data_IF_080771502924
#
_entry.id   IF_080771502924
#
_cell.length_a   1.000
_cell.length_b   1.000
_cell.length_c   1.000
_cell.angle_alpha   90.00
_cell.angle_beta   90.00
_cell.angle_gamma   90.00
#
_symmetry.space_group_name_H-M   'P 1'
#
loop_
_entity.id
_entity.type
_entity.pdbx_description
1 polymer ?
#
# COMPACT_ATOMS: atom_id res chain seq x y z
N UNK A 1 1.38 -22.52 -7.50
CA UNK A 1 2.13 -21.64 -6.19
C UNK A 1 2.18 -20.71 -5.80
N UNK A 2 2.72 -19.80 -6.84
CA UNK A 2 1.92 -18.14 -6.31
C UNK A 2 0.28 -18.11 -5.72
N UNK A 3 -0.15 -18.69 -6.54
CA UNK A 3 -1.49 -18.22 -6.71
C UNK A 3 -2.22 -18.82 -5.01
N UNK A 4 -1.82 -19.65 -4.77
CA UNK A 4 -2.17 -20.77 -3.63
C UNK A 4 -1.75 -20.41 -2.52
N UNK A 5 -0.33 -19.80 -2.60
CA UNK A 5 0.38 -18.89 -1.26
C UNK A 5 -0.07 -17.86 -1.02
N UNK A 6 -0.21 -16.77 -2.54
CA UNK A 6 -1.24 -15.45 -2.49
C UNK A 6 -2.64 -15.61 -1.58
N UNK A 7 -3.35 -16.77 -1.82
CA UNK A 7 -4.86 -16.80 -1.03
C UNK A 7 -4.51 -17.16 0.03
N UNK A 8 -3.49 -17.74 0.05
CA UNK A 8 -3.17 -18.30 2.06
C UNK A 8 -2.66 -17.34 2.34
N UNK A 9 -2.08 -16.14 2.08
CA UNK A 9 -1.91 -14.93 2.86
C UNK A 9 -2.24 -14.28 2.97
N UNK A 10 -3.83 -13.67 2.05
CA UNK A 10 -4.76 -12.66 2.12
C UNK A 10 -5.65 -13.70 3.18
N UNK A 11 -5.99 -14.78 3.06
CA UNK A 11 -7.15 -15.50 4.31
C UNK A 11 -5.93 -15.42 5.45
N UNK A 12 -4.98 -15.34 5.76
CA UNK A 12 -4.33 -15.22 6.84
C UNK A 12 -4.87 -13.78 7.52
N UNK A 13 -3.98 -13.07 6.43
CA UNK A 13 -4.63 -11.32 6.90
C UNK A 13 -5.65 -10.55 6.77
N UNK A 14 -6.58 -11.15 6.27
CA UNK A 14 -8.15 -10.79 6.36
C UNK A 14 -8.69 -11.51 7.87
N UNK A 15 -8.30 -12.77 8.73
CA UNK A 15 -8.93 -13.16 9.60
C UNK A 15 -8.27 -12.53 10.87
N UNK A 16 -7.06 -11.94 10.37
CA UNK A 16 -6.13 -11.60 11.31
C UNK A 16 -6.53 -10.27 11.93
N UNK A 17 -6.83 -9.68 10.97
CA UNK A 17 -7.54 -7.99 11.09
C UNK A 17 -8.74 -8.03 11.41
N UNK A 18 -9.82 -9.29 11.19
CA UNK A 18 -10.93 -9.17 11.68
C UNK A 18 -10.59 -9.08 12.70
N UNK A 19 -9.96 -9.85 13.62
CA UNK A 19 -9.53 -10.19 15.20
C UNK A 19 -9.18 -8.76 15.67
N UNK A 20 -8.53 -8.26 15.35
CA UNK A 20 -7.87 -6.88 15.88
C UNK A 20 -8.83 -5.38 15.86
N UNK A 21 -9.61 -6.21 14.94
CA UNK A 21 -10.77 -4.82 14.87
C UNK A 21 -11.93 -5.12 16.20
N UNK A 22 -11.87 -6.70 15.95
CA UNK A 22 -13.10 -7.05 17.11
C UNK A 22 -12.51 -6.97 18.91
N UNK A 23 -11.12 -6.97 18.81
CA UNK A 23 -10.31 -7.01 20.06
C UNK A 23 -10.06 -4.76 20.10
N UNK A 24 -11.08 -3.86 19.26
CA UNK A 24 -11.11 -2.92 19.57
C UNK A 24 -9.62 -2.30 19.10
N UNK A 25 -8.81 -2.65 18.16
CA UNK A 25 -7.40 -2.38 18.31
C UNK A 25 -8.01 -1.29 16.75
N UNK A 26 -7.30 -0.44 17.19
CA UNK A 26 -7.58 1.10 16.23
C UNK A 26 -7.95 0.83 14.87
N UNK A 27 -8.38 1.73 13.81
CA UNK A 27 -9.12 1.20 12.56
C UNK A 27 -7.72 1.16 12.06
N UNK A 28 -7.63 -0.22 11.44
CA UNK A 28 -6.27 -0.62 10.33
C UNK A 28 -6.68 -0.85 9.30
N UNK A 29 -6.00 -0.52 8.27
CA UNK A 29 -6.24 -1.38 6.69
C UNK A 29 -4.79 -1.93 7.00
N UNK A 30 -4.94 -3.26 6.02
CA UNK A 30 -3.91 -4.23 5.84
C UNK A 30 -3.72 -4.15 4.44
N UNK A 31 -2.40 -4.53 4.39
CA UNK A 31 -1.77 -4.39 2.54
C UNK A 31 -1.34 -5.74 2.60
N UNK A 32 -1.50 -6.19 1.10
CA UNK A 32 -1.60 -7.18 0.76
C UNK A 32 -1.28 -7.06 -0.62
N UNK A 33 0.49 -7.83 -1.14
CA UNK A 33 0.93 -7.81 -2.39
C UNK A 33 0.02 -8.59 -3.25
N UNK A 34 -0.59 -8.26 -4.76
CA UNK A 34 -1.06 -8.97 -5.58
C UNK A 34 -0.42 -9.15 -6.95
N UNK A 35 0.17 -9.73 -7.08
CA UNK A 35 0.69 -10.18 -8.50
C UNK A 35 0.24 -10.00 -9.44
N UNK A 36 0.98 -9.76 -10.70
CA UNK A 36 0.49 -9.43 -11.87
C UNK A 36 -0.65 -10.93 -12.22
N UNK A 37 -0.04 -11.90 -11.92
CA UNK A 37 -0.71 -13.64 -12.75
C UNK A 37 -1.76 -14.22 -11.77
N UNK A 38 -1.79 -13.72 -10.48
CA UNK A 38 -2.88 -13.28 -9.43
C UNK A 38 -4.27 -12.41 -10.56
N UNK A 39 -3.84 -11.47 -10.87
CA UNK A 39 -4.92 -10.23 -11.61
C UNK A 39 -5.36 -11.01 -12.61
N UNK A 40 -4.39 -11.46 -13.54
CA UNK A 40 -4.80 -12.11 -14.83
C UNK A 40 -5.46 -13.21 -14.49
N UNK A 41 -5.95 -14.09 -13.91
CA UNK A 41 -6.93 -14.95 -13.75
C UNK A 41 -8.26 -14.14 -13.93
N UNK A 42 -8.10 -12.76 -13.95
CA UNK A 42 -9.67 -12.74 -13.96
C UNK A 42 -10.73 -12.93 -12.89
N UNK A 43 -12.13 -13.48 -13.67
CA UNK A 43 -13.14 -13.63 -12.06
C UNK A 43 -12.74 -14.60 -11.46
N UNK A 44 -11.81 -15.85 -11.69
CA UNK A 44 -11.56 -16.53 -10.31
C UNK A 44 -10.79 -15.98 -9.28
N UNK A 45 -9.86 -14.93 -9.47
CA UNK A 45 -8.75 -14.24 -8.35
C UNK A 45 -10.18 -13.42 -7.70
N UNK A 46 -11.30 -12.70 -8.76
CA UNK A 46 -12.18 -11.75 -7.91
C UNK A 46 -12.92 -12.54 -7.20
N UNK A 47 -13.67 -14.06 -7.54
CA UNK A 47 -13.96 -15.07 -6.56
C UNK A 47 -13.54 -15.14 -5.22
N UNK A 48 -12.23 -15.15 -5.54
CA UNK A 48 -11.54 -15.97 -4.40
C UNK A 48 -11.55 -15.01 -3.34
N UNK A 49 -10.74 -13.66 -3.47
CA UNK A 49 -10.95 -12.62 -2.69
C UNK A 49 -12.34 -11.96 -2.09
N UNK A 50 -13.48 -12.02 -2.98
CA UNK A 50 -14.81 -11.88 -2.46
C UNK A 50 -15.30 -12.93 -1.34
N UNK A 51 -15.18 -13.90 -1.72
CA UNK A 51 -15.07 -14.95 -0.60
C UNK A 51 -14.48 -14.89 0.56
N UNK A 52 -13.13 -14.31 0.40
CA UNK A 52 -12.24 -14.46 1.34
C UNK A 52 -12.39 -13.69 2.77
N UNK A 53 -12.98 -12.31 2.11
CA UNK A 53 -13.06 -11.02 2.50
C UNK A 53 -14.91 -11.47 3.51
N UNK A 54 -15.80 -12.01 2.74
CA UNK A 54 -17.38 -12.91 3.30
C UNK A 54 -16.70 -13.39 4.00
N UNK A 55 -16.16 -14.34 4.12
CA UNK A 55 -15.67 -15.78 5.18
C UNK A 55 -14.88 -15.20 6.34
N UNK A 56 -14.30 -13.83 6.26
CA UNK A 56 -13.29 -13.38 7.47
C UNK A 56 -14.31 -12.48 8.19
N UNK A 57 -15.11 -11.65 7.22
CA UNK A 57 -16.37 -10.69 7.76
C UNK A 57 -14.97 -9.51 8.09
N UNK A 58 -14.28 -8.67 6.82
CA UNK A 58 -13.72 -7.77 7.04
C UNK A 58 -14.10 -7.27 6.23
N UNK A 59 -14.49 -5.47 6.08
CA UNK A 59 -14.85 -4.68 5.08
C UNK A 59 -13.69 -4.39 4.04
N UNK A 60 -14.35 -4.59 3.06
CA UNK A 60 -13.47 -4.44 1.56
C UNK A 60 -12.73 -3.32 2.18
N UNK A 61 -13.07 -2.14 2.36
CA UNK A 61 -12.32 -0.48 2.87
C UNK A 61 -11.41 -0.64 3.54
N UNK A 62 -11.11 -2.28 4.53
CA UNK A 62 -10.03 -2.30 5.12
C UNK A 62 -8.74 -3.35 4.90
N UNK A 63 -9.24 -3.32 3.34
CA UNK A 63 -7.66 -4.25 2.95
C UNK A 63 -7.75 -3.42 1.39
N UNK A 64 -6.33 -3.55 1.19
CA UNK A 64 -5.24 -2.54 0.28
C UNK A 64 -4.96 -3.54 -0.33
N UNK A 65 -5.28 -3.47 -1.45
CA UNK A 65 -3.46 -4.45 -2.78
C UNK A 65 -2.32 -3.70 -3.09
N UNK A 66 -1.39 -3.90 -2.82
CA UNK A 66 -0.32 -3.65 -3.60
C UNK A 66 -0.23 -4.15 -5.20
N UNK A 67 0.42 -3.15 -5.78
CA UNK A 67 0.27 -3.73 -7.49
C UNK A 67 1.65 -3.07 -7.60
N UNK A 68 2.64 -3.93 -8.58
CA UNK A 68 3.65 -2.89 -9.48
C UNK A 68 2.97 -2.12 -10.17
N UNK A 69 3.96 -1.52 -10.52
CA UNK A 69 3.65 -0.11 -11.94
C UNK A 69 3.08 -1.44 -13.61
N UNK A 70 4.08 -2.57 -13.38
CA UNK A 70 3.72 -3.25 -14.79
C UNK A 70 2.76 -3.86 -14.65
N UNK A 71 1.76 -4.12 -14.12
CA UNK A 71 0.36 -4.52 -13.49
C UNK A 71 -0.64 -3.93 -14.67
N UNK A 72 0.16 -2.26 -14.66
CA UNK A 72 -1.07 -1.49 -15.39
C UNK A 72 -0.72 -0.56 -16.42
N UNK A 73 0.91 -1.17 -17.06
CA UNK A 73 1.10 -1.09 -18.49
C UNK A 73 0.03 -1.68 -19.29
N UNK A 74 -0.34 -2.06 -19.41
CA UNK A 74 -1.23 -2.20 -20.40
C UNK A 74 -3.02 -2.28 -20.40
N UNK A 75 -3.28 -0.92 -20.67
CA UNK A 75 -4.63 -1.05 -21.09
C UNK A 75 -5.65 -1.98 -21.55
N UNK A 76 -6.69 -1.91 -20.78
CA UNK A 76 -7.78 -3.47 -20.86
C UNK A 76 -7.62 -4.76 -20.72
N UNK A 77 -6.23 -4.62 -20.17
CA UNK A 77 -5.74 -6.32 -20.03
C UNK A 77 -6.33 -6.43 -18.75
N UNK A 78 -6.63 -8.18 -18.24
CA UNK A 78 -7.47 -8.92 -17.83
C UNK A 78 -7.02 -8.21 -16.38
N UNK A 79 -5.74 -7.96 -15.98
CA UNK A 79 -5.34 -7.53 -14.73
C UNK A 79 -6.17 -6.25 -14.48
N UNK A 80 -5.86 -5.52 -15.26
CA UNK A 80 -6.86 -4.08 -15.16
C UNK A 80 -8.54 -3.88 -14.54
N UNK A 81 -8.79 -5.31 -15.73
CA UNK A 81 -10.33 -5.35 -15.32
C UNK A 81 -10.24 -6.23 -13.94
N UNK A 82 -10.12 -6.81 -13.47
CA UNK A 82 -9.69 -7.37 -12.16
C UNK A 82 -9.57 -6.16 -10.99
N UNK A 83 -8.67 -5.26 -11.40
CA UNK A 83 -8.34 -4.47 -10.56
C UNK A 83 -9.55 -3.55 -10.27
N UNK A 84 -10.34 -3.15 -11.26
CA UNK A 84 -11.64 -2.55 -11.46
C UNK A 84 -12.64 -2.88 -10.61
N UNK A 85 -13.03 -4.17 -11.02
CA UNK A 85 -13.68 -4.96 -10.09
C UNK A 85 -13.60 -4.89 -8.87
N UNK A 86 -12.58 -5.46 -8.08
CA UNK A 86 -11.79 -5.36 -7.12
C UNK A 86 -12.24 -3.77 -6.20
N UNK A 87 -11.96 -3.00 -6.61
CA UNK A 87 -12.29 -1.53 -6.70
C UNK A 87 -13.23 -1.19 -6.53
N UNK A 88 -14.57 -1.40 -7.61
CA UNK A 88 -15.60 -1.04 -7.19
C UNK A 88 -16.17 -2.18 -5.60
N UNK A 89 -15.83 -3.60 -5.68
CA UNK A 89 -16.11 -4.27 -4.25
C UNK A 89 -15.67 -3.23 -3.28
N UNK A 90 -15.16 -1.87 -3.14
CA UNK A 90 -14.65 -1.42 -1.96
C UNK A 90 -13.25 -1.47 -1.48
N UNK A 91 -12.57 -2.49 -2.27
CA UNK A 91 -11.21 -2.61 -1.78
C UNK A 91 -10.44 -1.58 -2.40
N UNK A 92 -9.29 -1.42 -1.54
CA UNK A 92 -8.25 0.38 -2.02
C UNK A 92 -7.34 -0.64 -3.12
N UNK A 93 -6.52 0.07 -3.95
CA UNK A 93 -5.95 -0.13 -4.84
C UNK A 93 -4.21 0.62 -5.04
N UNK A 94 -3.21 0.12 -4.40
CA UNK A 94 -2.05 1.26 -3.76
C UNK A 94 -0.90 0.56 -5.09
N UNK A 95 0.05 1.82 -5.81
CA UNK A 95 0.69 1.26 -6.36
C UNK A 95 1.87 1.37 -5.35
N UNK A 96 3.34 0.18 -5.73
CA UNK A 96 3.86 -0.17 -4.72
C UNK A 96 5.17 -0.10 -6.03
N UNK A 97 6.26 0.04 -5.41
CA UNK A 97 7.24 0.40 -5.58
C UNK A 97 8.01 1.22 -6.91
N UNK A 98 7.01 2.87 -6.75
CA UNK A 98 7.15 3.53 -7.89
C UNK A 98 8.17 4.22 -8.27
N UNK A 99 8.95 4.53 -9.43
CA UNK A 99 10.00 4.98 -9.42
C UNK A 99 10.91 4.65 -10.42
N UNK A 100 10.93 3.12 -9.64
CA UNK A 100 12.14 2.38 -10.47
C UNK A 100 11.67 1.95 -12.01
N UNK A 101 10.86 1.91 -11.98
CA UNK A 101 10.06 1.84 -13.31
C UNK A 101 9.58 2.98 -14.90
N UNK A 102 8.94 2.53 -15.81
CA UNK A 102 8.26 3.43 -17.12
C UNK A 102 6.71 3.67 -16.19
N UNK A 103 6.48 4.29 -15.43
CA UNK A 103 4.96 5.09 -15.33
C UNK A 103 4.58 5.65 -15.99
N UNK A 104 3.90 5.30 -16.59
CA UNK A 104 2.61 6.12 -17.45
C UNK A 104 1.94 7.13 -16.09
N UNK A 105 2.11 8.97 -16.29
CA UNK A 105 1.46 9.26 -15.22
C UNK A 105 -0.03 9.31 -16.31
N UNK A 106 -0.54 9.10 -17.22
CA UNK A 106 -1.83 9.04 -17.62
C UNK A 106 -2.53 8.05 -17.22
N UNK A 107 -1.69 6.94 -16.98
CA UNK A 107 -2.59 6.13 -16.82
C UNK A 107 -2.60 5.94 -14.88
N UNK A 108 -1.68 6.50 -14.45
CA UNK A 108 -2.04 7.07 -12.73
C UNK A 108 -3.15 7.65 -12.82
N UNK A 109 -3.30 8.70 -13.41
CA UNK A 109 -4.82 9.21 -13.52
C UNK A 109 -6.18 8.79 -13.62
N UNK A 110 -5.79 7.57 -14.57
CA UNK A 110 -7.36 6.81 -15.30
C UNK A 110 -7.43 5.64 -14.06
N UNK A 111 -6.66 5.63 -13.35
CA UNK A 111 -7.26 4.37 -12.25
C UNK A 111 -7.10 5.09 -10.87
N UNK A 112 -8.24 4.53 -10.25
CA UNK A 112 -8.06 5.39 -8.76
C UNK A 112 -7.35 4.73 -7.85
N UNK A 113 -6.44 5.24 -7.86
CA UNK A 113 -5.39 4.76 -6.88
C UNK A 113 -5.69 5.26 -5.18
N UNK A 114 -5.59 4.79 -4.72
CA UNK A 114 -5.73 5.23 -3.36
C UNK A 114 -4.32 5.88 -2.63
N UNK A 115 -3.21 5.16 -2.89
CA UNK A 115 -1.92 5.56 -2.90
C UNK A 115 -0.92 5.33 -3.19
N UNK A 116 -0.18 5.71 -3.41
CA UNK A 116 1.48 5.72 -4.26
C UNK A 116 3.02 5.10 -3.41
N UNK A 117 3.38 4.52 -2.95
CA UNK A 117 4.48 4.01 -2.60
C UNK A 117 5.94 4.21 -3.33
N UNK A 118 6.41 4.99 -2.71
CA UNK A 118 7.70 5.53 -3.31
C UNK A 118 8.42 4.45 -3.22
N UNK A 119 9.68 4.07 -4.41
CA UNK A 119 10.56 2.95 -4.42
C UNK A 119 11.78 2.98 -3.16
N UNK A 120 11.81 2.08 -2.61
CA UNK A 120 12.90 2.20 -1.27
C UNK A 120 14.42 2.66 -1.94
N UNK A 121 14.97 2.58 -3.37
CA UNK A 121 15.99 2.73 -4.18
C UNK A 121 15.83 4.54 -4.04
N UNK A 122 15.13 5.06 -4.21
CA UNK A 122 14.87 6.60 -3.81
C UNK A 122 15.44 7.13 -2.56
N UNK A 123 14.28 6.39 -1.65
CA UNK A 123 14.57 6.85 -0.02
C UNK A 123 16.04 6.68 0.49
N UNK A 124 16.58 5.87 -0.11
CA UNK A 124 17.89 4.93 0.02
C UNK A 124 18.58 6.49 0.58
N UNK A 125 18.47 7.23 -0.66
CA UNK A 125 19.65 8.06 -1.29
C UNK A 125 19.07 9.29 -0.73
N UNK A 126 17.63 10.13 -0.43
CA UNK A 126 17.14 11.23 -0.44
C UNK A 126 18.21 12.31 0.40
N UNK A 127 18.63 11.46 1.09
CA UNK A 127 19.66 12.68 2.50
C UNK A 127 20.92 13.00 1.94
N UNK A 128 21.57 12.33 0.53
CA UNK A 128 23.29 12.39 0.40
C UNK A 128 22.97 12.82 -1.15
N UNK A 129 22.17 12.30 -2.32
CA UNK A 129 21.72 12.41 -3.40
C UNK A 129 20.39 13.49 -3.83
N UNK A 130 21.25 14.81 -4.48
CA UNK A 130 20.04 15.91 -4.97
C UNK A 130 19.05 15.13 -5.53
N UNK A 131 19.19 14.82 -6.67
CA UNK A 131 18.76 14.02 -7.65
C UNK A 131 17.61 13.61 -6.88
N UNK A 132 17.71 12.42 -6.34
CA UNK A 132 17.12 11.83 -5.76
C UNK A 132 15.82 12.74 -4.63
N UNK A 133 16.45 13.68 -3.74
CA UNK A 133 15.84 14.56 -3.11
C UNK A 133 14.43 15.19 -3.80
N UNK A 134 15.26 15.92 -5.52
CA UNK A 134 14.22 16.08 -6.13
C UNK A 134 12.94 15.02 -6.92
N UNK A 135 13.65 13.87 -7.06
CA UNK A 135 12.68 13.11 -7.88
C UNK A 135 11.41 12.77 -6.52
N UNK A 136 11.97 12.49 -5.39
CA UNK A 136 10.83 12.12 -4.02
C UNK A 136 9.88 13.39 -4.01
N UNK A 137 10.85 14.78 -4.11
CA UNK A 137 9.53 15.56 -3.86
C UNK A 137 8.29 15.84 -5.18
N UNK A 138 8.99 15.35 -6.58
CA UNK A 138 8.14 15.37 -6.84
C UNK A 138 6.95 14.75 -7.39
N UNK A 139 7.50 13.26 -6.99
CA UNK A 139 6.49 11.90 -6.72
C UNK A 139 5.39 12.39 -5.72
N UNK A 140 5.56 13.12 -4.77
CA UNK A 140 5.28 13.58 -3.31
C UNK A 140 3.77 14.59 -3.83
N UNK A 141 4.87 15.62 -4.60
CA UNK A 141 3.71 16.46 -5.28
C UNK A 141 2.56 16.20 -6.10
N UNK A 142 2.93 15.13 -6.91
CA UNK A 142 1.77 14.13 -8.05
C UNK A 142 1.25 13.49 -7.46
N UNK A 143 1.59 13.05 -6.83
CA UNK A 143 0.63 12.18 -5.86
C UNK A 143 -0.74 12.71 -5.23
N UNK A 144 -0.41 13.82 -4.23
CA UNK A 144 -0.84 14.94 -3.82
C UNK A 144 -2.02 15.35 -4.91
N UNK A 145 -1.43 15.72 -5.83
CA UNK A 145 -2.31 16.62 -7.01
C UNK A 145 -3.01 15.42 -7.70
N UNK A 146 -3.10 14.34 -7.36
CA UNK A 146 -3.84 13.07 -8.39
C UNK A 146 -4.94 12.77 -7.37
N UNK A 147 -4.84 13.20 -5.72
CA UNK A 147 -5.37 13.08 -4.45
C UNK A 147 -5.08 11.51 -4.41
N UNK A 148 -3.93 10.81 -3.88
CA UNK A 148 -3.16 9.79 -3.42
C UNK A 148 -2.61 10.16 -2.26
N UNK A 149 -2.90 9.20 -1.16
CA UNK A 149 -1.93 9.28 0.06
C UNK A 149 -0.47 9.10 -0.59
N UNK A 150 0.83 9.40 -0.39
CA UNK A 150 1.98 8.88 -0.83
C UNK A 150 2.65 8.03 0.64
N UNK A 151 3.51 7.10 0.27
CA UNK A 151 4.22 6.42 1.16
C UNK A 151 5.51 6.05 0.75
N UNK A 152 6.31 6.48 2.15
CA UNK A 152 8.17 6.35 1.69
C UNK A 152 8.61 4.82 2.19
N UNK A 153 9.00 3.75 1.35
CA UNK A 153 9.19 2.84 1.55
C UNK A 153 11.14 2.74 2.11
N UNK A 154 11.07 2.02 2.79
CA UNK A 154 12.24 1.12 3.37
C UNK A 154 13.20 2.41 3.91
N UNK A 155 12.74 2.96 4.92
CA UNK A 155 12.89 4.34 5.77
C UNK A 155 13.79 3.50 6.64
N UNK A 156 14.88 4.00 6.69
CA UNK A 156 15.79 3.47 7.92
C UNK A 156 16.55 4.44 8.79
N UNK A 157 16.44 5.84 8.67
CA UNK A 157 17.43 6.53 9.48
C UNK A 157 16.56 7.84 9.93
N UNK A 158 16.85 8.56 10.74
CA UNK A 158 16.16 9.77 11.58
C UNK A 158 16.54 11.04 10.38
N UNK A 159 17.55 11.07 9.75
CA UNK A 159 17.43 11.98 8.65
C UNK A 159 16.65 12.01 7.39
N UNK A 160 16.76 10.48 7.23
CA UNK A 160 15.32 10.35 5.97
C UNK A 160 14.40 11.04 6.66
N UNK A 161 13.45 10.39 7.73
CA UNK A 161 12.35 10.79 8.10
C UNK A 161 12.13 12.50 8.30
N UNK A 162 13.40 12.93 8.71
CA UNK A 162 13.48 14.40 8.89
C UNK A 162 13.66 15.27 7.03
N UNK A 163 13.63 14.48 6.32
CA UNK A 163 13.71 15.09 4.75
C UNK A 163 12.34 14.91 4.58
N UNK A 164 12.03 13.14 4.70
CA UNK A 164 10.14 13.57 4.15
C UNK A 164 9.10 14.08 4.43
N UNK A 165 9.47 14.75 5.96
CA UNK A 165 8.37 15.22 6.77
C UNK A 165 8.78 16.63 6.36
N UNK A 166 9.84 17.39 5.79
CA UNK A 166 9.77 18.63 4.97
C UNK A 166 8.83 18.49 3.46
N UNK A 167 9.37 17.63 3.21
CA UNK A 167 8.40 17.28 1.58
C UNK A 167 6.88 16.72 1.63
N UNK A 168 6.70 16.58 3.36
CA UNK A 168 5.12 16.54 3.46
C UNK A 168 4.47 15.17 3.17
N UNK A 169 5.54 13.95 3.08
CA UNK A 169 5.31 12.96 2.69
C UNK A 169 3.68 12.03 3.76
N UNK A 170 2.84 11.81 3.16
CA UNK A 170 2.27 11.47 4.33
C UNK A 170 2.25 9.65 5.46
N UNK A 171 2.82 8.48 4.64
CA UNK A 171 2.82 8.16 5.46
C UNK A 171 4.83 7.44 5.31
N UNK A 172 5.21 6.84 6.13
CA UNK A 172 6.76 5.77 6.07
C UNK A 172 6.34 4.64 6.97
N UNK A 173 7.07 3.62 6.05
CA UNK A 173 7.41 2.34 6.17
C UNK A 173 8.82 2.22 6.06
N UNK A 174 9.49 1.52 6.93
CA UNK A 174 10.98 1.03 7.15
C UNK A 174 11.35 0.55 8.97
N UNK A 175 12.50 0.19 8.16
CA UNK A 175 13.36 -0.31 9.63
C UNK A 175 13.46 0.93 10.81
N UNK A 176 13.34 1.92 10.90
CA UNK A 176 12.91 2.87 11.53
C UNK A 176 12.10 2.72 12.58
N UNK A 177 10.97 2.37 12.07
CA UNK A 177 9.71 2.50 13.30
C UNK A 177 10.02 0.45 13.36
N UNK A 178 9.96 -0.45 12.77
CA UNK A 178 9.94 -1.88 13.21
C UNK A 178 10.88 -2.61 11.90
N UNK A 179 11.20 -3.63 11.94
CA UNK A 179 11.59 -4.69 11.38
C UNK A 179 10.14 -5.60 11.57
N UNK A 180 10.17 -6.87 10.32
CA UNK A 180 9.05 -7.26 10.32
C UNK A 180 9.10 -7.88 11.61
N UNK A 181 8.02 -8.45 12.27
CA UNK A 181 7.73 -9.16 13.53
C UNK A 181 6.68 -10.26 13.34
N UNK A 182 6.75 -11.19 13.94
CA UNK A 182 5.51 -11.90 14.42
C UNK A 182 4.47 -11.70 14.80
N UNK A 183 3.52 -12.25 14.56
CA UNK A 183 1.75 -11.68 14.44
C UNK A 183 1.78 -11.45 16.00
N UNK A 184 1.69 -12.06 17.14
CA UNK A 184 2.11 -11.42 18.35
C UNK A 184 2.83 -10.63 18.72
N UNK A 185 3.86 -10.33 18.56
CA UNK A 185 4.59 -9.04 18.32
C UNK A 185 4.10 -7.72 18.02
N UNK A 186 4.02 -8.20 16.91
CA UNK A 186 2.91 -7.09 15.84
C UNK A 186 1.74 -6.70 16.91
N UNK A 187 1.27 -7.90 17.10
CA UNK A 187 -0.27 -7.15 18.36
C UNK A 187 0.11 -6.19 19.14
N UNK A 188 1.48 -6.98 19.85
CA UNK A 188 1.54 -5.96 21.35
C UNK A 188 2.17 -4.58 20.51
N UNK A 189 2.40 -4.74 19.62
CA UNK A 189 3.08 -3.10 19.28
C UNK A 189 1.72 -2.31 19.13
N UNK A 190 0.87 -2.64 18.29
CA UNK A 190 -0.10 -2.05 17.85
C UNK A 190 -1.06 -1.49 19.04
N UNK A 191 -0.51 -2.41 20.27
CA UNK A 191 -1.47 -2.16 21.54
C UNK A 191 -0.97 -1.06 22.69
N UNK A 192 0.70 -0.68 21.88
CA UNK A 192 1.41 -0.33 22.79
C UNK A 192 0.98 1.27 22.40
N UNK A 193 1.10 2.45 23.33
CA UNK A 193 0.46 3.63 23.23
C UNK A 193 1.64 4.40 22.66
N UNK A 194 3.36 4.19 22.37
CA UNK A 194 4.56 4.37 22.00
C UNK A 194 4.19 4.30 20.37
N UNK A 195 3.29 4.15 19.52
CA UNK A 195 3.77 4.52 18.18
C UNK A 195 3.80 5.66 17.98
N UNK A 196 5.07 6.80 17.14
CA UNK A 196 5.32 7.98 17.16
C UNK A 196 3.90 8.33 16.64
N UNK A 197 3.25 10.02 17.29
CA UNK A 197 1.80 9.85 16.07
C UNK A 197 1.96 10.30 14.72
N UNK A 198 1.65 9.33 13.92
CA UNK A 198 1.39 9.58 12.59
C UNK A 198 0.84 10.97 12.31
N UNK A 199 1.70 12.03 12.10
CA UNK A 199 0.20 13.04 11.73
C UNK A 199 -0.11 13.14 10.67
N UNK A 200 -1.48 12.33 10.54
CA UNK A 200 -2.86 12.17 9.58
C UNK A 200 -2.66 13.79 9.49
N UNK A 201 -2.99 14.23 8.01
CA UNK A 201 -3.41 15.55 8.08
C UNK A 201 -4.69 15.40 7.66
N UNK A 202 -5.67 15.00 9.06
CA UNK A 202 -6.95 15.43 8.63
C UNK A 202 -7.24 16.73 8.15
N UNK A 203 -7.79 16.61 7.20
CA UNK A 203 -8.44 18.24 6.57
C UNK A 203 -8.80 18.21 5.22
N UNK A 204 -9.65 17.78 4.99
CA UNK A 204 -9.86 18.47 3.92
C UNK A 204 -12.17 18.66 4.00
N UNK A 205 -12.49 19.41 3.78
CA UNK A 205 -13.77 19.86 3.99
C UNK A 205 -14.81 19.17 2.93
#
# INVERSE_FOLDING_TARGET
MIIDVGEWVLRQVCARARTWLDAGLLPMRVVVNASYRQLNRGGEYFDSVARILRESGLDPQRLELDVTEETFLTDGSTAVRTLRTLHELGIRISVDDFGNGFASLIRLKNFPFASIKIARSLIHHVTVNPDDDAVVSAIIAMGHSLRMSVVALGVSTAEQVTSLLRHQVDLMQGYYFSRPLPVDSCTRLIQSPRLPPVRTRIGVP
#
